data_IF_078586377402
#
_entry.id   IF_078586377402
#
_cell.length_a   1.000
_cell.length_b   1.000
_cell.length_c   1.000
_cell.angle_alpha   90.00
_cell.angle_beta   90.00
_cell.angle_gamma   90.00
#
_symmetry.space_group_name_H-M   'P 1'
#
loop_
_entity.id
_entity.type
_entity.pdbx_description
1 polymer ?
#
# COMPACT_ATOMS: atom_id res chain seq x y z
N UNK A 1 5.76 -19.58 -62.17
CA UNK A 1 4.78 -19.66 -60.55
C UNK A 1 4.84 -18.64 -59.54
N UNK A 2 4.16 -17.56 -59.53
CA UNK A 2 4.43 -16.45 -58.15
C UNK A 2 5.09 -17.41 -57.28
N UNK A 3 6.07 -16.38 -56.25
CA UNK A 3 5.95 -16.82 -55.11
C UNK A 3 4.59 -16.58 -53.95
N UNK A 4 3.96 -17.89 -53.13
CA UNK A 4 3.21 -17.36 -52.50
C UNK A 4 2.74 -16.13 -51.31
N UNK A 5 2.03 -15.57 -51.65
CA UNK A 5 2.00 -14.33 -50.64
C UNK A 5 1.93 -15.04 -49.33
N UNK A 6 2.48 -14.50 -48.83
CA UNK A 6 2.74 -14.62 -47.35
C UNK A 6 1.90 -13.65 -46.20
N UNK A 7 0.31 -14.26 -46.22
CA UNK A 7 -0.74 -13.86 -45.46
C UNK A 7 -0.09 -12.86 -44.29
N UNK A 8 0.15 -11.34 -44.72
CA UNK A 8 0.47 -10.51 -43.03
C UNK A 8 -0.44 -11.36 -42.04
N UNK A 9 0.16 -12.27 -40.71
CA UNK A 9 -0.21 -12.19 -39.72
C UNK A 9 -0.67 -10.51 -39.47
N UNK A 10 -2.30 -10.82 -38.94
CA UNK A 10 -2.83 -9.43 -38.36
C UNK A 10 -2.02 -9.55 -36.55
N UNK A 11 -2.18 -7.99 -36.62
CA UNK A 11 -1.70 -7.15 -34.88
C UNK A 11 -2.41 -8.11 -34.35
N UNK A 12 -3.66 -8.24 -33.81
CA UNK A 12 -4.46 -9.35 -33.52
C UNK A 12 -3.88 -10.71 -33.32
N UNK A 13 -3.55 -11.28 -34.17
CA UNK A 13 -2.74 -12.90 -34.08
C UNK A 13 -1.52 -12.44 -33.41
N UNK A 14 -0.37 -11.56 -33.70
CA UNK A 14 0.47 -11.28 -33.23
C UNK A 14 0.41 -11.22 -31.62
N UNK A 15 -0.65 -10.74 -31.26
CA UNK A 15 -0.64 -10.47 -29.49
C UNK A 15 -1.37 -11.51 -28.82
N UNK A 16 -2.02 -12.56 -29.42
CA UNK A 16 -2.55 -13.72 -29.13
C UNK A 16 -1.81 -14.88 -28.95
N UNK A 17 -0.10 -14.47 -29.54
CA UNK A 17 0.78 -15.58 -29.67
C UNK A 17 1.77 -15.27 -28.31
N UNK A 18 1.81 -13.88 -27.62
CA UNK A 18 2.38 -13.62 -26.81
C UNK A 18 2.36 -15.21 -25.74
N UNK A 19 3.43 -15.57 -25.13
CA UNK A 19 3.04 -16.79 -24.24
C UNK A 19 2.19 -16.56 -22.80
N UNK A 20 0.86 -17.47 -22.87
CA UNK A 20 0.27 -16.90 -21.86
C UNK A 20 1.24 -17.25 -20.57
N UNK A 21 1.45 -16.59 -19.59
CA UNK A 21 1.90 -16.40 -18.19
C UNK A 21 1.46 -17.92 -17.65
N UNK A 22 2.71 -18.48 -17.51
CA UNK A 22 2.03 -20.22 -16.83
C UNK A 22 1.28 -19.74 -15.20
N UNK A 23 0.14 -20.65 -15.30
CA UNK A 23 -0.22 -20.56 -14.17
C UNK A 23 0.17 -20.13 -12.54
N UNK A 24 -0.24 -19.45 -12.03
CA UNK A 24 0.37 -19.37 -10.48
C UNK A 24 1.00 -20.52 -9.71
N UNK A 25 2.31 -20.39 -9.45
CA UNK A 25 2.58 -21.60 -8.31
C UNK A 25 3.48 -20.76 -7.68
N UNK A 26 3.20 -20.69 -6.46
CA UNK A 26 4.22 -20.34 -5.22
C UNK A 26 5.20 -20.67 -5.43
N UNK A 27 6.47 -19.89 -4.75
CA UNK A 27 8.17 -20.49 -4.53
C UNK A 27 7.81 -21.31 -3.28
N UNK A 28 8.80 -22.35 -2.91
CA UNK A 28 8.80 -22.65 -1.40
C UNK A 28 9.81 -21.57 -0.52
N UNK A 29 9.39 -21.14 0.44
CA UNK A 29 9.63 -20.38 1.60
C UNK A 29 11.13 -20.56 1.69
N UNK A 30 11.78 -21.43 1.54
CA UNK A 30 13.20 -21.58 1.94
C UNK A 30 13.75 -20.91 0.87
N UNK A 31 13.42 -20.82 -0.82
CA UNK A 31 13.90 -20.13 -1.81
C UNK A 31 13.64 -18.49 -1.97
N UNK A 32 12.73 -18.20 -0.69
CA UNK A 32 12.48 -16.63 -0.77
C UNK A 32 13.19 -15.59 -0.08
N UNK A 33 14.03 -14.44 -0.70
CA UNK A 33 14.80 -13.19 0.16
C UNK A 33 13.88 -13.12 1.67
N UNK A 34 14.95 -12.33 2.28
CA UNK A 34 14.29 -11.54 4.01
C UNK A 34 12.91 -10.66 3.67
N UNK A 35 13.11 -10.04 2.12
CA UNK A 35 12.17 -9.06 1.78
C UNK A 35 10.84 -9.33 1.68
N UNK A 36 10.75 -10.69 0.73
CA UNK A 36 9.65 -11.49 0.27
C UNK A 36 8.77 -12.02 1.24
N UNK A 37 10.02 -12.61 2.42
CA UNK A 37 8.76 -13.13 3.71
C UNK A 37 8.15 -12.08 4.72
N UNK A 38 8.96 -11.00 4.19
CA UNK A 38 8.33 -9.89 5.50
C UNK A 38 6.95 -9.47 4.72
N UNK A 39 6.83 -9.34 3.26
CA UNK A 39 5.51 -9.07 2.45
C UNK A 39 4.42 -9.82 2.33
N UNK A 40 4.76 -10.91 2.84
CA UNK A 40 4.08 -12.40 2.53
C UNK A 40 3.69 -12.56 4.03
N UNK A 41 4.51 -11.92 5.22
CA UNK A 41 3.89 -11.93 6.47
C UNK A 41 2.83 -10.76 6.71
N UNK A 42 3.13 -9.65 5.77
CA UNK A 42 1.97 -8.56 6.14
C UNK A 42 0.87 -9.30 5.43
N UNK A 43 0.76 -9.48 4.36
CA UNK A 43 -0.26 -9.97 3.39
C UNK A 43 -1.10 -11.36 4.26
N UNK A 44 -0.16 -12.23 4.61
CA UNK A 44 -0.95 -13.23 5.68
C UNK A 44 -1.55 -12.85 7.20
N UNK A 45 -1.30 -11.97 7.19
CA UNK A 45 -2.43 -10.87 8.45
C UNK A 45 -3.22 -10.82 8.32
N UNK A 46 -3.53 -10.60 6.82
CA UNK A 46 -5.57 -10.09 6.61
C UNK A 46 -5.85 -11.49 6.46
N UNK A 47 -5.05 -12.28 6.06
CA UNK A 47 -6.34 -13.54 5.82
C UNK A 47 -6.92 -14.52 6.80
N UNK A 48 -5.65 -14.75 7.66
CA UNK A 48 -6.17 -15.59 8.87
C UNK A 48 -6.77 -14.82 10.04
N UNK A 49 -8.31 -14.65 10.16
CA UNK A 49 -8.74 -14.38 11.23
C UNK A 49 -8.06 -15.52 12.45
N UNK A 50 -7.51 -15.10 13.70
CA UNK A 50 -7.23 -15.85 14.78
C UNK A 50 -8.40 -17.12 14.67
N UNK A 51 -7.82 -18.31 14.16
CA UNK A 51 -8.33 -19.71 14.10
C UNK A 51 -9.34 -19.98 15.57
N UNK A 52 -8.83 -19.47 16.56
CA UNK A 52 -9.26 -20.00 17.71
C UNK A 52 -10.25 -18.52 18.50
N UNK A 53 -11.20 -18.65 18.93
CA UNK A 53 -12.45 -17.64 19.61
C UNK A 53 -11.48 -17.12 20.73
N UNK A 54 -10.67 -17.96 21.25
CA UNK A 54 -11.03 -17.96 22.64
C UNK A 54 -9.23 -16.93 23.45
N UNK A 55 -7.99 -16.47 22.44
CA UNK A 55 -6.79 -16.26 23.50
C UNK A 55 -6.24 -14.77 22.85
N UNK A 56 -6.29 -14.24 22.14
CA UNK A 56 -6.14 -12.68 21.02
C UNK A 56 -6.75 -12.24 20.89
N UNK A 57 -8.10 -11.19 20.49
CA UNK A 57 -9.10 -10.64 20.04
C UNK A 57 -8.18 -9.95 18.92
N UNK A 58 -7.82 -10.07 17.90
CA UNK A 58 -7.62 -9.57 16.48
C UNK A 58 -8.66 -9.59 16.06
N UNK A 59 -9.18 -8.26 15.77
CA UNK A 59 -10.19 -7.76 15.13
C UNK A 59 -9.82 -7.91 13.44
N UNK A 60 -11.07 -8.42 12.95
CA UNK A 60 -11.12 -9.36 11.96
C UNK A 60 -10.87 -7.66 10.84
N UNK A 61 -9.71 -7.87 9.70
CA UNK A 61 -9.35 -6.70 8.88
C UNK A 61 -10.32 -5.85 7.84
N UNK A 62 -10.02 -5.07 7.47
CA UNK A 62 -10.98 -4.12 6.48
C UNK A 62 -9.70 -3.70 5.46
N UNK A 63 -10.40 -3.96 3.90
CA UNK A 63 -9.11 -3.90 3.40
C UNK A 63 -9.70 -3.05 1.84
N UNK A 64 -9.08 -2.28 1.67
CA UNK A 64 -9.44 -1.69 0.40
C UNK A 64 -8.43 -1.39 -0.57
N UNK A 65 -8.79 -1.60 -1.53
CA UNK A 65 -8.07 -1.53 -2.89
C UNK A 65 -8.26 -0.46 -3.26
N UNK A 66 -7.64 0.38 -3.57
CA UNK A 66 -7.45 1.87 -4.35
C UNK A 66 -6.99 1.65 -6.03
N UNK A 67 -7.45 2.52 -6.63
CA UNK A 67 -6.96 2.49 -8.51
C UNK A 67 -7.26 4.06 -8.94
N UNK A 68 -6.33 4.92 -8.97
CA UNK A 68 -6.69 6.18 -10.00
C UNK A 68 -6.25 6.35 -11.32
N UNK A 69 -7.39 6.99 -11.91
CA UNK A 69 -6.87 7.22 -13.51
C UNK A 69 -6.33 8.55 -13.70
N UNK A 70 -5.23 9.25 -14.43
CA UNK A 70 -5.03 10.47 -15.01
C UNK A 70 -5.14 10.68 -15.99
N UNK A 71 -5.34 11.82 -16.87
CA UNK A 71 -5.22 12.31 -17.88
C UNK A 71 -3.99 11.90 -18.71
N UNK A 72 -3.74 11.20 -19.59
CA UNK A 72 -2.75 10.88 -20.14
C UNK A 72 -1.81 12.00 -20.88
N UNK A 73 -2.08 13.10 -21.07
CA UNK A 73 -1.12 13.75 -21.76
C UNK A 73 -1.08 15.18 -20.47
N UNK A 74 -1.63 14.95 -19.19
CA UNK A 74 -0.95 15.52 -17.98
C UNK A 74 -1.33 14.51 -16.77
N UNK A 75 -0.59 14.08 -16.65
CA UNK A 75 -1.09 13.05 -15.40
C UNK A 75 -0.79 14.10 -13.97
N UNK A 76 -0.80 14.94 -13.81
CA UNK A 76 -1.18 16.12 -12.71
C UNK A 76 -2.76 16.57 -12.59
N UNK A 77 -3.46 15.93 -13.53
CA UNK A 77 -5.15 15.79 -13.92
C UNK A 77 -5.53 14.48 -13.31
N UNK A 78 -5.90 14.14 -12.83
CA UNK A 78 -6.57 12.95 -12.06
C UNK A 78 -8.01 13.38 -12.69
N UNK A 79 -8.01 12.14 -13.51
CA UNK A 79 -10.00 11.84 -14.34
C UNK A 79 -10.58 10.91 -13.02
N UNK A 80 -10.09 9.89 -12.52
CA UNK A 80 -11.47 9.15 -11.99
C UNK A 80 -10.62 8.48 -10.46
N UNK A 81 -11.36 8.12 -9.49
CA UNK A 81 -11.09 7.39 -8.45
C UNK A 81 -11.61 6.44 -8.18
N UNK A 82 -11.00 4.93 -7.98
CA UNK A 82 -12.41 4.34 -8.10
C UNK A 82 -11.36 2.93 -6.62
N UNK A 83 -12.10 2.45 -5.81
CA UNK A 83 -12.27 1.59 -4.71
C UNK A 83 -13.09 0.57 -4.34
N UNK A 84 -12.70 -0.27 -3.67
CA UNK A 84 -13.20 -2.00 -3.59
C UNK A 84 -12.88 -1.72 -2.18
N UNK A 85 -14.18 -2.12 -1.18
CA UNK A 85 -13.83 -2.77 0.01
C UNK A 85 -13.99 -4.19 0.42
N UNK A 86 -13.44 -4.45 1.11
CA UNK A 86 -13.82 -6.52 1.75
C UNK A 86 -13.67 -6.48 3.34
N UNK A 87 -14.71 -6.84 3.85
CA UNK A 87 -14.63 -7.07 5.08
C UNK A 87 -14.33 -8.41 5.54
N UNK A 88 -13.13 -8.48 6.12
CA UNK A 88 -12.48 -10.11 6.45
C UNK A 88 -13.59 -10.92 7.45
N UNK A 89 -14.59 -9.98 8.54
CA UNK A 89 -15.49 -10.15 9.18
C UNK A 89 -16.26 -10.94 8.53
N UNK A 90 -17.01 -10.76 7.38
CA UNK A 90 -18.10 -10.87 6.28
C UNK A 90 -17.64 -12.06 5.41
N UNK A 91 -16.02 -11.81 5.08
CA UNK A 91 -15.62 -12.84 3.93
C UNK A 91 -16.19 -12.47 2.62
N UNK A 92 -16.90 -10.96 2.48
CA UNK A 92 -16.88 -10.58 0.93
C UNK A 92 -17.06 -9.31 0.85
N UNK A 93 -16.83 -8.81 -0.44
CA UNK A 93 -16.56 -7.08 -0.73
C UNK A 93 -18.21 -6.51 -0.71
N UNK A 94 -18.13 -5.71 0.45
CA UNK A 94 -19.55 -4.80 1.10
C UNK A 94 -19.16 -3.72 0.75
N UNK A 95 -18.73 -2.95 -0.33
CA UNK A 95 -18.37 -1.77 -0.87
C UNK A 95 -17.67 -1.70 -2.50
N UNK A 96 -17.87 -0.76 -3.49
CA UNK A 96 -17.17 -0.61 -4.14
C UNK A 96 -17.57 0.80 -4.72
N UNK A 97 -17.12 1.84 -5.38
CA UNK A 97 -17.13 2.80 -5.61
C UNK A 97 -16.11 3.17 -7.15
N UNK A 98 -17.12 3.74 -8.21
CA UNK A 98 -16.51 3.83 -9.39
C UNK A 98 -16.46 5.99 -8.96
N UNK A 99 -15.83 6.63 -9.16
CA UNK A 99 -16.06 8.00 -9.21
C UNK A 99 -15.40 9.15 -9.99
N UNK A 100 -15.96 9.40 -11.18
CA UNK A 100 -15.09 10.30 -12.03
C UNK A 100 -14.82 11.87 -11.42
N UNK A 101 -13.70 12.35 -11.20
CA UNK A 101 -13.33 13.59 -10.98
C UNK A 101 -14.00 15.41 -11.58
N UNK A 102 -15.04 15.54 -10.95
CA UNK A 102 -15.91 16.25 -11.40
C UNK A 102 -15.54 17.40 -12.26
N UNK A 103 -14.28 18.17 -11.78
CA UNK A 103 -13.26 19.31 -12.53
C UNK A 103 -12.51 18.50 -14.01
N UNK A 104 -11.95 17.00 -13.67
CA UNK A 104 -11.56 16.95 -14.82
C UNK A 104 -12.56 15.86 -15.75
N UNK A 105 -13.81 15.76 -15.70
CA UNK A 105 -14.62 14.88 -16.16
C UNK A 105 -14.84 14.99 -17.55
N UNK A 106 -14.56 15.75 -18.27
CA UNK A 106 -14.29 16.36 -19.80
C UNK A 106 -13.06 15.49 -20.27
N UNK A 107 -11.99 15.31 -19.70
CA UNK A 107 -10.82 14.94 -20.08
C UNK A 107 -11.01 13.11 -20.20
N UNK A 108 -10.30 13.01 -21.23
CA UNK A 108 -10.71 11.52 -21.76
C UNK A 108 -9.50 11.24 -22.53
N UNK A 109 -8.94 9.59 -22.13
CA UNK A 109 -7.88 9.40 -22.39
C UNK A 109 -8.58 8.67 -24.27
N UNK A 110 -7.62 7.66 -24.65
CA UNK A 110 -7.79 7.16 -25.86
C UNK A 110 -6.57 6.87 -26.78
N UNK A 111 -5.47 7.42 -26.24
CA UNK A 111 -4.35 7.39 -27.29
C UNK A 111 -3.47 6.52 -26.89
N UNK A 112 -3.00 5.97 -26.05
CA UNK A 112 -2.36 5.17 -25.33
C UNK A 112 -2.71 4.34 -24.88
N UNK A 113 -3.98 4.47 -23.91
CA UNK A 113 -4.46 3.78 -22.92
C UNK A 113 -6.18 3.62 -23.50
N UNK A 114 -7.30 2.24 -23.43
CA UNK A 114 -8.73 2.57 -23.85
C UNK A 114 -9.37 3.26 -22.91
N UNK A 115 -9.65 4.01 -23.05
CA UNK A 115 -10.83 4.94 -22.08
C UNK A 115 -12.15 4.13 -21.14
N UNK A 116 -12.56 3.75 -20.81
CA UNK A 116 -13.35 3.14 -20.21
C UNK A 116 -14.02 3.41 -19.00
N UNK A 117 -13.98 5.25 -18.87
CA UNK A 117 -14.72 5.77 -18.19
C UNK A 117 -15.81 5.55 -17.47
N UNK A 118 -16.68 4.92 -18.90
CA UNK A 118 -18.01 4.79 -18.87
C UNK A 118 -18.61 3.15 -19.25
N UNK A 119 -17.29 2.85 -18.64
CA UNK A 119 -17.33 1.17 -18.30
C UNK A 119 -17.61 0.02 -16.98
N UNK A 120 -18.28 1.62 -15.96
CA UNK A 120 -18.40 0.39 -14.50
C UNK A 120 -18.97 -0.57 -14.56
N UNK A 121 -18.84 -1.63 -14.41
CA UNK A 121 -19.40 -3.26 -14.08
C UNK A 121 -19.60 -3.99 -12.94
N UNK A 122 -18.80 -3.05 -11.94
CA UNK A 122 -19.09 -3.56 -10.25
C UNK A 122 -20.29 -3.02 -9.60
N UNK A 123 -20.73 -2.17 -10.01
CA UNK A 123 -22.02 -1.39 -9.40
C UNK A 123 -22.81 -2.46 -8.84
N UNK A 124 -22.83 -2.29 -6.98
CA UNK A 124 -23.59 -3.17 -6.61
C UNK A 124 -25.10 -3.69 -6.74
N UNK A 125 -25.18 -4.84 -7.11
CA UNK A 125 -26.31 -5.09 -7.48
C UNK A 125 -27.89 -5.11 -6.43
N UNK A 126 -27.49 -5.83 -5.32
CA UNK A 126 -28.11 -5.77 -4.21
C UNK A 126 -28.92 -4.05 -3.79
N UNK A 127 -28.69 -3.02 -4.23
CA UNK A 127 -29.25 -1.48 -4.40
C UNK A 127 -29.76 -1.26 -5.36
N UNK A 128 -30.15 -1.85 -5.95
CA UNK A 128 -31.75 -1.76 -7.18
C UNK A 128 -32.67 -1.07 -6.58
N UNK A 129 -32.47 -1.43 -5.26
CA UNK A 129 -33.92 -0.72 -4.42
C UNK A 129 -33.05 0.95 -4.10
N UNK A 130 -33.28 2.04 -5.24
CA UNK A 130 -33.23 3.09 -5.50
C UNK A 130 -33.30 4.00 -4.07
N UNK A 131 -33.53 3.06 -2.97
CA UNK A 131 -33.95 4.41 -1.46
C UNK A 131 -32.65 3.84 -0.71
N UNK A 132 -31.92 2.89 -0.79
CA UNK A 132 -31.27 2.55 0.45
C UNK A 132 -29.77 3.16 0.37
N UNK A 133 -29.19 3.31 -1.52
CA UNK A 133 -28.06 3.24 -1.35
C UNK A 133 -27.75 4.69 -1.37
N UNK A 134 -28.89 5.20 -1.34
CA UNK A 134 -28.75 7.31 -1.59
C UNK A 134 -28.73 7.57 -0.31
N UNK A 135 -29.56 6.74 0.60
CA UNK A 135 -29.30 6.76 2.13
C UNK A 135 -28.22 6.92 2.90
N UNK A 136 -26.75 6.37 2.03
CA UNK A 136 -25.73 6.32 2.97
C UNK A 136 -24.90 7.13 1.76
N UNK A 137 -25.34 8.55 0.92
CA UNK A 137 -25.06 9.26 0.26
C UNK A 137 -24.35 10.34 0.89
N UNK A 138 -23.37 11.33 0.61
CA UNK A 138 -23.39 12.40 1.68
C UNK A 138 -24.26 13.16 1.59
N UNK A 139 -24.84 13.49 2.68
CA UNK A 139 -26.03 13.78 2.78
C UNK A 139 -26.42 15.41 2.07
N UNK A 140 -26.98 15.25 0.65
CA UNK A 140 -27.56 16.46 0.27
C UNK A 140 -26.74 16.28 -1.03
N UNK A 141 -25.91 15.13 -1.66
CA UNK A 141 -25.30 15.23 -2.67
C UNK A 141 -26.24 14.75 -3.83
N UNK A 142 -26.24 15.72 -5.11
CA UNK A 142 -26.81 15.16 -6.24
C UNK A 142 -25.74 15.19 -7.15
N UNK A 143 -26.23 14.23 -7.50
CA UNK A 143 -25.20 13.66 -9.39
C UNK A 143 -25.48 15.31 -10.28
N UNK A 144 -24.86 15.73 -11.12
CA UNK A 144 -25.10 17.00 -11.77
C UNK A 144 -25.65 16.38 -12.87
N UNK A 145 -26.74 17.18 -13.32
CA UNK A 145 -27.68 17.35 -14.58
C UNK A 145 -27.13 17.78 -15.67
N UNK A 146 -25.95 18.18 -15.25
CA UNK A 146 -25.33 19.33 -16.32
C UNK A 146 -23.52 19.55 -15.79
N UNK A 147 -22.91 19.41 -16.80
CA UNK A 147 -21.34 19.67 -16.27
C UNK A 147 -20.76 20.58 -17.39
N UNK A 148 -20.47 22.02 -17.72
CA UNK A 148 -20.37 22.68 -19.29
C UNK A 148 -18.91 21.31 -19.52
N UNK A 149 -18.78 21.43 -20.61
CA UNK A 149 -18.15 20.36 -21.73
C UNK A 149 -18.38 18.74 -21.31
N UNK A 150 -19.05 18.61 -20.38
CA UNK A 150 -19.55 16.47 -20.44
C UNK A 150 -20.89 16.96 -21.02
N UNK A 151 -20.70 15.46 -22.18
CA UNK A 151 -22.27 15.48 -22.93
C UNK A 151 -23.37 14.90 -21.67
N UNK A 152 -24.57 15.29 -22.05
CA UNK A 152 -25.62 14.85 -21.11
C UNK A 152 -26.09 13.13 -20.82
N UNK A 153 -25.65 12.32 -21.88
CA UNK A 153 -25.87 10.99 -22.41
C UNK A 153 -24.53 10.63 -21.40
N UNK A 154 -23.45 10.87 -21.06
CA UNK A 154 -22.34 10.56 -20.68
C UNK A 154 -22.46 10.52 -18.87
N UNK A 155 -22.98 11.81 -18.55
CA UNK A 155 -23.99 12.00 -17.03
C UNK A 155 -25.49 10.90 -16.48
N UNK A 156 -25.88 10.35 -17.72
CA UNK A 156 -26.71 9.64 -18.04
C UNK A 156 -26.61 7.78 -17.90
N UNK A 157 -25.94 7.89 -18.93
CA UNK A 157 -24.65 6.96 -18.61
C UNK A 157 -23.88 6.00 -17.03
N UNK A 158 -23.28 7.33 -16.67
CA UNK A 158 -22.53 7.38 -15.55
C UNK A 158 -23.48 6.92 -14.21
N UNK A 159 -24.85 7.61 -14.59
CA UNK A 159 -25.66 7.47 -13.33
C UNK A 159 -26.02 6.25 -13.43
N UNK A 160 -26.48 5.88 -14.27
CA UNK A 160 -27.48 4.59 -14.60
C UNK A 160 -26.19 3.34 -14.20
N UNK A 161 -25.11 3.30 -14.55
CA UNK A 161 -24.26 2.42 -14.20
C UNK A 161 -23.74 2.97 -12.46
N UNK A 162 -23.81 3.61 -11.46
CA UNK A 162 -23.20 4.06 -10.20
C UNK A 162 -21.80 4.47 -10.60
N UNK A 163 -21.96 5.01 -11.31
CA UNK A 163 -20.52 6.30 -11.10
C UNK A 163 -21.07 7.28 -10.55
N UNK A 164 -20.19 7.88 -10.05
CA UNK A 164 -20.46 8.98 -9.70
C UNK A 164 -19.63 9.97 -10.14
N UNK A 165 -19.87 11.61 -10.05
CA UNK A 165 -18.95 12.67 -10.60
C UNK A 165 -19.18 13.61 -9.11
N UNK A 166 -17.86 13.95 -8.47
CA UNK A 166 -17.38 14.27 -7.52
C UNK A 166 -16.06 15.49 -7.27
N UNK A 167 -16.27 16.40 -6.51
CA UNK A 167 -14.99 16.64 -6.32
C UNK A 167 -13.90 15.74 -5.86
N UNK A 168 -12.79 16.04 -6.17
CA UNK A 168 -11.64 15.11 -5.79
C UNK A 168 -11.79 14.88 -4.15
N UNK A 169 -11.81 16.03 -3.35
CA UNK A 169 -12.28 15.86 -2.15
C UNK A 169 -13.06 15.39 -1.29
N UNK A 170 -14.27 15.14 -2.30
CA UNK A 170 -15.41 15.01 -1.57
C UNK A 170 -15.40 13.13 -2.11
N UNK A 171 -14.66 12.53 -3.14
CA UNK A 171 -14.42 11.44 -3.65
C UNK A 171 -13.36 10.57 -2.10
N UNK A 172 -12.72 11.37 -2.12
CA UNK A 172 -11.84 10.80 -0.90
C UNK A 172 -12.11 11.20 0.38
N UNK A 173 -13.08 12.07 0.93
CA UNK A 173 -13.81 11.99 1.82
C UNK A 173 -14.98 10.96 2.30
N UNK A 174 -15.40 10.32 1.36
CA UNK A 174 -16.66 9.22 0.68
C UNK A 174 -15.59 8.18 1.59
N UNK A 175 -14.59 7.70 0.67
CA UNK A 175 -13.84 6.66 1.00
C UNK A 175 -13.39 6.43 2.11
N UNK A 176 -13.10 7.80 2.76
CA UNK A 176 -12.29 7.36 4.01
C UNK A 176 -13.64 7.30 5.32
N UNK A 177 -14.59 8.08 4.77
CA UNK A 177 -16.21 7.69 5.78
C UNK A 177 -16.30 6.30 5.93
N UNK A 178 -16.71 5.49 4.26
CA UNK A 178 -16.92 4.34 4.47
C UNK A 178 -16.32 3.50 5.24
N UNK A 179 -14.71 3.63 5.05
CA UNK A 179 -13.64 2.49 5.70
C UNK A 179 -13.57 2.53 6.87
N UNK A 180 -13.72 3.69 7.48
CA UNK A 180 -13.55 4.01 9.02
C UNK A 180 -14.64 3.93 9.77
N UNK A 181 -16.39 3.95 9.16
CA UNK A 181 -17.40 3.58 9.45
C UNK A 181 -17.38 1.93 10.19
N UNK A 182 -16.77 1.18 8.59
CA UNK A 182 -16.72 -0.28 8.85
C UNK A 182 -15.68 -0.38 9.91
N UNK A 183 -14.54 0.17 10.35
CA UNK A 183 -13.84 -0.52 11.32
C UNK A 183 -14.28 0.56 12.55
N UNK A 184 -15.36 0.86 12.98
CA UNK A 184 -16.01 1.59 14.19
C UNK A 184 -14.80 2.88 14.32
N UNK A 185 -15.05 3.31 13.38
CA UNK A 185 -14.54 4.94 13.89
C UNK A 185 -15.34 5.60 12.90
N UNK A 186 -16.26 7.26 14.00
CA UNK A 186 -16.86 8.09 13.27
C UNK A 186 -16.05 9.01 12.81
N UNK A 187 -16.54 9.57 11.18
CA UNK A 187 -15.88 10.49 10.96
C UNK A 187 -16.50 11.83 10.91
N UNK A 188 -15.69 13.25 11.55
CA UNK A 188 -17.24 13.93 11.06
C UNK A 188 -16.12 15.26 10.28
N UNK A 189 -16.46 16.34 10.21
CA UNK A 189 -15.71 17.69 9.51
C UNK A 189 -15.87 17.81 7.90
N UNK A 190 -15.11 18.33 7.46
CA UNK A 190 -14.80 17.84 5.86
C UNK A 190 -13.34 18.43 5.28
N UNK A 191 -13.16 17.35 4.33
CA UNK A 191 -11.58 16.97 3.69
C UNK A 191 -11.03 18.22 2.99
N UNK A 192 -10.11 18.86 3.59
CA UNK A 192 -9.80 20.37 3.06
C UNK A 192 -7.83 19.84 1.97
N UNK A 193 -8.15 20.19 0.60
CA UNK A 193 -7.02 20.34 0.46
C UNK A 193 -5.75 21.42 1.22
N UNK A 194 -5.12 20.88 1.71
CA UNK A 194 -3.80 21.61 2.19
C UNK A 194 -3.12 22.21 0.97
N UNK A 195 -3.04 23.37 1.38
CA UNK A 195 -2.26 24.59 0.62
C UNK A 195 -0.82 24.33 0.89
N UNK A 196 -0.13 24.46 0.27
CA UNK A 196 1.48 24.28 0.48
C UNK A 196 1.97 25.81 1.21
N UNK A 197 1.52 27.19 0.85
CA UNK A 197 1.93 28.16 1.54
C UNK A 197 1.33 28.32 3.18
N UNK A 198 0.53 27.28 3.80
CA UNK A 198 0.62 27.65 4.65
C UNK A 198 1.37 26.29 6.05
N UNK A 199 2.52 25.76 5.37
CA UNK A 199 3.36 24.78 5.95
C UNK A 199 4.05 25.81 7.48
N UNK A 200 3.96 27.64 7.18
CA UNK A 200 4.16 27.42 8.71
C UNK A 200 3.58 27.10 10.14
N UNK A 201 3.39 26.13 10.62
CA UNK A 201 3.67 26.40 11.58
C UNK A 201 3.07 26.59 13.45
N UNK A 202 2.05 26.39 13.01
CA UNK A 202 1.32 26.61 14.47
C UNK A 202 0.85 25.18 14.97
N UNK A 203 2.60 24.94 16.00
CA UNK A 203 2.08 23.78 16.70
C UNK A 203 1.53 24.02 17.95
N UNK A 204 0.17 23.51 17.80
CA UNK A 204 -0.70 23.86 19.50
C UNK A 204 -0.34 22.75 19.90
N UNK A 205 0.71 23.37 20.86
CA UNK A 205 1.67 21.92 22.12
C UNK A 205 0.09 21.58 22.87
N UNK A 206 -1.09 21.31 22.35
CA UNK A 206 -2.09 20.52 23.17
C UNK A 206 -1.98 19.18 22.96
N UNK A 207 -1.27 18.37 23.81
CA UNK A 207 -0.98 16.70 23.72
C UNK A 207 -2.17 16.21 24.34
N UNK A 208 -3.16 16.66 25.28
CA UNK A 208 -4.67 16.61 25.56
C UNK A 208 -5.59 16.20 25.00
N UNK A 209 -5.18 17.09 23.11
CA UNK A 209 -6.65 16.84 22.21
C UNK A 209 -6.00 15.19 21.30
N UNK A 210 -5.63 14.15 21.90
CA UNK A 210 -5.54 13.30 21.33
C UNK A 210 -6.18 13.31 19.50
N UNK A 211 -7.69 13.49 19.58
CA UNK A 211 -8.24 13.68 18.28
C UNK A 211 -7.86 14.83 17.50
N UNK A 212 -6.98 14.31 17.04
CA UNK A 212 -5.97 15.91 15.48
C UNK A 212 -6.84 16.15 14.84
N UNK A 213 -7.20 17.79 14.12
CA UNK A 213 -7.64 17.91 13.00
C UNK A 213 -6.66 17.34 11.90
N UNK A 214 -6.88 16.61 11.29
CA UNK A 214 -6.07 16.71 10.05
C UNK A 214 -7.11 17.05 8.60
N UNK A 215 -6.65 18.01 7.61
CA UNK A 215 -7.22 18.25 7.13
C UNK A 215 -8.79 18.52 7.06
N UNK A 216 -9.02 19.36 8.08
CA UNK A 216 -10.74 19.11 8.55
C UNK A 216 -11.69 18.18 8.88
N UNK A 217 -10.68 16.93 8.86
CA UNK A 217 -11.64 15.65 9.53
C UNK A 217 -11.46 15.21 10.66
N UNK A 218 -12.25 14.80 11.58
CA UNK A 218 -12.03 14.41 12.64
C UNK A 218 -12.53 12.90 12.83
N UNK A 219 -11.67 11.97 13.59
CA UNK A 219 -12.43 10.66 13.91
C UNK A 219 -12.35 10.30 15.32
N UNK A 220 -13.76 9.53 15.82
CA UNK A 220 -13.67 9.30 16.81
C UNK A 220 -14.26 7.73 16.84
N UNK A 221 -13.43 7.09 17.58
CA UNK A 221 -13.75 5.62 18.07
C UNK A 221 -14.90 5.49 18.06
N UNK A 222 -16.00 4.64 18.42
CA UNK A 222 -17.06 4.20 18.50
C UNK A 222 -16.70 3.27 19.72
N UNK A 223 -15.71 2.41 19.71
CA UNK A 223 -15.49 1.40 20.51
C UNK A 223 -14.76 1.21 21.23
N UNK A 224 -14.02 0.47 22.39
CA UNK A 224 -12.76 0.49 22.74
C UNK A 224 -11.46 0.21 21.48
N UNK A 225 -10.10 0.61 21.99
CA UNK A 225 -9.28 0.93 20.54
C UNK A 225 -8.93 -0.84 20.42
N UNK A 226 -8.68 -2.05 21.30
CA UNK A 226 -9.01 -3.17 20.77
C UNK A 226 -10.41 -3.51 20.26
N UNK A 227 -11.60 -2.95 19.91
CA UNK A 227 -12.58 -3.34 19.20
C UNK A 227 -12.20 -2.67 17.95
N UNK A 228 -11.51 -1.90 17.29
CA UNK A 228 -11.68 -1.10 16.05
C UNK A 228 -10.73 -2.03 15.35
N UNK A 229 -11.31 -2.15 14.23
CA UNK A 229 -10.89 -3.25 13.17
C UNK A 229 -9.22 -2.83 12.48
N UNK A 230 -8.62 -2.77 12.19
CA UNK A 230 -7.67 -2.66 11.08
C UNK A 230 -7.82 -2.06 9.60
N UNK A 231 -7.52 -1.46 9.10
CA UNK A 231 -7.99 -1.12 7.33
C UNK A 231 -6.64 -1.17 6.90
N UNK A 232 -6.76 -1.77 5.79
CA UNK A 232 -5.06 -1.82 4.81
C UNK A 232 -5.50 -1.09 3.61
N UNK A 233 -4.96 -0.72 3.09
CA UNK A 233 -5.04 -0.55 1.81
C UNK A 233 -3.99 -1.28 0.83
N UNK A 234 -4.78 -1.56 -0.49
CA UNK A 234 -4.05 -2.62 -1.11
C UNK A 234 -4.50 -1.12 -2.69
N UNK A 235 -3.40 -1.90 -3.75
CA UNK A 235 -3.48 -1.53 -5.17
C UNK A 235 -2.16 -2.39 -5.60
N UNK A 236 -2.22 -1.87 -7.53
CA UNK A 236 -1.53 -2.24 -8.32
C UNK A 236 -0.61 -0.65 -8.29
N UNK A 237 0.77 -0.73 -8.40
CA UNK A 237 1.68 0.50 -7.87
C UNK A 237 0.83 0.96 -7.37
N UNK A 238 0.48 1.19 -6.31
CA UNK A 238 -0.59 1.86 -4.88
C UNK A 238 0.62 3.05 -4.70
N UNK A 239 2.24 3.06 -4.39
CA UNK A 239 3.11 3.96 -4.51
C UNK A 239 2.59 5.33 -5.08
N UNK A 240 2.57 4.78 -6.70
CA UNK A 240 2.35 6.38 -7.55
C UNK A 240 0.88 6.72 -7.35
N UNK A 241 0.02 6.08 -7.36
CA UNK A 241 -1.71 6.67 -6.88
C UNK A 241 -1.15 7.65 -5.63
N UNK A 242 -0.47 7.03 -4.67
CA UNK A 242 -0.17 8.12 -3.48
C UNK A 242 0.31 9.21 -3.74
N UNK A 243 1.54 9.06 -4.40
CA UNK A 243 1.49 10.39 -4.99
C UNK A 243 1.18 11.56 -5.81
N UNK A 244 0.31 10.83 -7.18
CA UNK A 244 -0.67 11.59 -7.10
C UNK A 244 -1.41 12.88 -6.62
N UNK A 245 -2.19 11.52 -5.40
CA UNK A 245 -2.95 12.51 -4.08
C UNK A 245 -2.05 12.98 -3.65
N UNK A 246 -0.71 13.02 -3.54
CA UNK A 246 0.25 14.40 -2.82
C UNK A 246 0.34 15.57 -3.70
N UNK A 247 0.62 14.93 -5.07
CA UNK A 247 0.80 16.25 -5.51
C UNK A 247 -1.03 16.92 -6.29
N UNK A 248 -1.68 16.37 -5.89
CA UNK A 248 -3.05 17.16 -5.54
C UNK A 248 -3.03 17.71 -4.45
N UNK A 249 -2.37 17.86 -3.23
CA UNK A 249 -2.25 18.60 -2.07
C UNK A 249 -3.26 17.61 -0.60
N UNK A 250 -2.97 16.44 -1.03
CA UNK A 250 -4.17 15.47 -0.70
C UNK A 250 -3.24 14.40 0.16
N UNK A 251 -2.55 14.90 1.29
CA UNK A 251 -1.58 14.03 1.97
C UNK A 251 -1.86 12.87 2.54
N UNK A 252 -2.50 11.57 1.53
CA UNK A 252 -3.13 10.61 2.30
C UNK A 252 -2.34 9.80 3.65
N UNK A 253 -1.04 9.85 3.23
CA UNK A 253 -0.11 9.48 4.33
C UNK A 253 -0.65 9.77 5.90
N UNK A 254 -0.14 11.29 5.53
CA UNK A 254 -0.85 12.05 7.40
C UNK A 254 -1.92 11.25 7.07
N UNK A 255 -3.28 11.64 6.66
CA UNK A 255 -5.01 11.32 6.58
C UNK A 255 -4.81 9.43 7.55
N UNK A 256 -4.21 8.82 6.79
CA UNK A 256 -3.98 7.70 7.02
C UNK A 256 -3.50 7.65 8.66
N UNK A 257 -2.46 8.01 8.81
CA UNK A 257 -1.62 7.96 10.54
C UNK A 257 -2.91 8.67 11.65
N UNK A 258 -3.25 9.25 11.24
CA UNK A 258 -4.59 10.08 12.00
C UNK A 258 -5.67 9.10 12.25
N UNK A 259 -5.71 8.11 11.54
CA UNK A 259 -7.11 7.68 12.16
C UNK A 259 -6.95 6.47 12.67
N UNK A 260 -6.93 6.26 14.03
CA UNK A 260 -6.56 5.06 14.58
C UNK A 260 -7.26 3.96 13.96
N UNK A 261 -7.43 3.67 13.53
CA UNK A 261 -8.12 2.16 12.51
C UNK A 261 -6.82 1.98 11.67
N UNK A 262 -6.34 2.99 10.82
CA UNK A 262 -4.85 2.94 10.20
C UNK A 262 -3.55 2.72 10.60
N UNK A 263 -3.48 3.13 12.32
CA UNK A 263 -2.53 3.45 13.09
C UNK A 263 -2.71 1.72 13.56
N UNK A 264 -3.74 0.77 13.99
CA UNK A 264 -3.49 -0.05 15.00
C UNK A 264 -2.89 -1.06 14.38
N UNK A 265 -1.44 -1.14 13.65
CA UNK A 265 -0.73 -2.26 13.52
C UNK A 265 0.14 -2.96 15.30
N UNK A 266 0.00 -4.35 14.71
CA UNK A 266 0.67 -4.51 15.88
C UNK A 266 2.51 -4.35 16.14
N UNK A 267 2.89 -3.88 16.80
CA UNK A 267 4.79 -3.51 17.21
C UNK A 267 5.28 -4.73 17.13
N UNK A 268 4.91 -6.23 16.73
CA UNK A 268 5.39 -7.16 16.72
C UNK A 268 5.55 -7.38 15.04
N UNK A 269 6.26 -6.98 14.77
CA UNK A 269 7.00 -7.59 13.47
C UNK A 269 8.20 -8.33 13.85
N UNK A 270 9.05 -9.30 13.49
CA UNK A 270 10.15 -10.03 13.40
C UNK A 270 11.38 -8.86 14.16
N UNK A 271 11.91 -9.00 14.94
CA UNK A 271 13.33 -8.85 15.57
C UNK A 271 14.32 -8.64 13.99
N UNK A 272 14.37 -7.12 13.93
CA UNK A 272 14.89 -6.81 12.70
C UNK A 272 14.36 -6.16 11.31
N UNK A 273 13.33 -6.19 12.06
CA UNK A 273 12.40 -4.75 11.77
C UNK A 273 11.87 -3.77 12.34
N UNK A 274 12.95 -3.43 13.76
CA UNK A 274 12.66 -2.49 14.82
C UNK A 274 12.02 -1.22 13.92
N UNK A 275 11.50 -0.70 13.83
CA UNK A 275 10.63 0.16 13.00
C UNK A 275 10.01 1.19 14.09
N UNK A 276 10.62 1.63 15.57
CA UNK A 276 10.87 2.42 16.36
C UNK A 276 10.80 3.89 15.78
N UNK A 277 10.22 5.02 15.61
CA UNK A 277 9.91 6.54 14.69
C UNK A 277 11.16 6.57 15.58
N UNK A 278 12.57 7.28 15.00
CA UNK A 278 13.68 7.87 15.76
C UNK A 278 12.83 9.05 16.00
N UNK A 279 11.94 9.69 16.92
CA UNK A 279 12.35 10.69 17.53
C UNK A 279 12.97 11.03 18.29
N UNK A 280 13.85 11.92 17.40
CA UNK A 280 14.77 12.68 18.05
C UNK A 280 14.56 13.77 18.83
N UNK A 281 14.57 13.03 20.07
CA UNK A 281 14.16 13.71 21.19
C UNK A 281 14.93 15.04 20.91
N UNK A 282 14.14 16.35 20.42
CA UNK A 282 14.65 17.45 20.34
C UNK A 282 14.93 17.62 21.90
N UNK A 283 16.08 17.88 22.38
CA UNK A 283 16.68 18.43 23.55
C UNK A 283 17.09 19.67 22.57
N UNK A 284 16.70 20.91 23.50
CA UNK A 284 16.89 22.15 22.92
C UNK A 284 18.31 22.37 23.26
N UNK A 285 19.30 22.44 22.35
CA UNK A 285 20.34 22.71 22.46
C UNK A 285 20.62 24.50 22.70
N UNK A 286 21.02 24.49 23.77
CA UNK A 286 21.12 26.13 24.18
C UNK A 286 22.38 26.60 23.27
N UNK A 287 21.77 27.53 22.64
CA UNK A 287 22.69 28.41 22.11
C UNK A 287 22.38 29.60 23.10
N UNK A 288 24.37 29.22 23.13
CA UNK A 288 25.11 29.86 23.77
C UNK A 288 25.40 31.47 23.01
N UNK A 289 24.94 32.56 23.44
CA UNK A 289 24.88 34.41 22.74
C UNK A 289 26.38 34.30 22.36
N UNK A 290 26.60 35.15 21.22
CA UNK A 290 27.78 35.47 21.53
C UNK A 290 28.66 36.11 22.06
N UNK A 291 29.45 36.75 22.97
CA UNK A 291 30.33 37.43 23.85
C UNK A 291 30.62 38.32 22.49
N UNK A 292 30.90 39.79 23.23
CA UNK A 292 31.85 40.90 22.78
C UNK A 292 32.38 40.69 22.09
N UNK A 293 32.32 41.65 20.59
CA UNK A 293 33.61 41.94 20.20
C UNK A 293 33.93 43.66 20.68
N UNK A 294 35.57 43.99 20.70
CA UNK A 294 35.79 45.50 21.32
C UNK A 294 35.92 46.24 20.06
N UNK A 295 35.42 47.66 20.20
CA UNK A 295 36.13 48.62 19.34
C UNK A 295 37.48 48.45 18.52
N UNK A 296 37.60 48.76 17.66
CA UNK A 296 38.68 49.26 17.16
C UNK A 296 38.10 50.23 15.80
N UNK A 297 38.90 51.49 15.45
CA UNK A 297 38.28 52.83 14.87
C UNK A 297 39.30 52.30 13.32
N UNK A 298 38.94 53.82 12.73
CA UNK A 298 39.44 54.13 11.70
C UNK A 298 40.59 54.51 10.94
N UNK A 299 41.37 53.80 10.07
CA UNK A 299 42.77 53.76 9.10
C UNK A 299 42.43 53.81 7.71
N UNK A 300 43.07 54.90 7.01
CA UNK A 300 42.96 54.89 5.48
C UNK A 300 43.88 54.21 4.69
N UNK A 301 43.13 53.76 3.23
CA UNK A 301 44.17 54.12 2.19
C UNK A 301 45.72 53.45 2.36
N UNK A 302 45.05 52.40 1.21
CA UNK A 302 46.13 52.46 0.02
C UNK A 302 46.26 51.60 -1.19
N UNK A 303 46.18 51.37 -2.42
CA UNK A 303 46.40 50.59 -3.86
C UNK A 303 47.53 49.62 -3.62
N UNK A 304 47.93 48.63 -3.90
CA UNK A 304 49.00 48.37 -4.52
C UNK A 304 48.50 46.29 -4.93
N UNK A 305 49.03 46.66 -6.27
CA UNK A 305 48.81 45.57 -7.18
C UNK A 305 49.70 44.32 -7.26
N UNK A 306 49.52 42.73 -7.34
CA UNK A 306 50.40 42.01 -7.27
C UNK A 306 50.22 40.92 -7.53
N UNK A 307 50.23 40.27 -8.95
CA UNK A 307 50.31 39.00 -9.69
C UNK A 307 51.16 38.40 -8.30
N UNK A 308 50.44 37.06 -7.92
CA UNK A 308 51.83 35.61 -8.40
C UNK A 308 50.86 34.36 -8.35
N UNK A 309 51.53 33.45 -9.13
CA UNK A 309 51.40 32.50 -9.73
C UNK A 309 51.35 31.18 -8.46
N UNK A 310 50.75 30.26 -7.97
CA UNK A 310 51.04 28.95 -8.70
C UNK A 310 49.70 28.14 -7.19
N UNK A 311 49.14 27.47 -7.82
CA UNK A 311 48.51 26.29 -7.24
C UNK A 311 48.20 24.97 -8.27
N UNK A 312 49.42 24.18 -8.81
CA UNK A 312 48.98 22.96 -8.71
C UNK A 312 49.24 21.94 -7.51
N UNK A 313 48.00 21.59 -7.40
CA UNK A 313 47.71 20.13 -6.00
C UNK A 313 46.51 19.87 -5.94
N UNK A 314 46.62 18.67 -6.35
CA UNK A 314 45.22 17.11 -5.61
C UNK A 314 44.26 17.93 -6.17
N UNK A 315 43.28 17.70 -7.57
CA UNK A 315 42.11 16.90 -7.66
C UNK A 315 42.43 15.40 -7.47
N UNK A 316 42.31 15.34 -5.85
CA UNK A 316 42.13 13.14 -5.86
C UNK A 316 41.26 13.09 -4.88
N UNK A 317 39.85 13.92 -4.21
CA UNK A 317 39.72 13.45 -3.29
C UNK A 317 38.07 14.18 -3.19
N UNK A 318 37.07 13.62 -3.75
CA UNK A 318 35.70 13.81 -3.08
C UNK A 318 34.89 13.60 -4.25
N UNK A 319 35.26 11.92 -4.94
CA UNK A 319 33.75 11.25 -5.30
C UNK A 319 32.67 10.93 -4.08
N UNK A 320 32.38 11.84 -3.15
CA UNK A 320 31.20 11.67 -2.45
C UNK A 320 30.22 11.48 -3.09
N UNK A 321 29.57 10.02 -3.20
CA UNK A 321 28.50 9.87 -3.55
C UNK A 321 27.06 10.60 -2.83
N UNK A 322 26.14 11.63 -3.90
CA UNK A 322 25.12 12.65 -3.69
C UNK A 322 24.21 11.71 -2.99
N UNK A 323 23.96 10.55 -2.60
CA UNK A 323 22.96 10.04 -2.17
C UNK A 323 21.94 11.06 -2.71
N UNK A 324 20.57 11.41 -3.06
CA UNK A 324 20.08 12.65 -3.04
C UNK A 324 19.12 12.70 -2.25
N UNK A 325 19.14 13.64 -1.62
CA UNK A 325 17.89 14.28 -0.85
C UNK A 325 16.53 13.07 -0.97
N UNK A 326 16.57 12.68 -2.42
CA UNK A 326 15.21 12.28 -2.47
C UNK A 326 15.67 10.79 -2.58
N UNK A 327 16.86 10.08 -2.51
CA UNK A 327 17.10 8.59 -1.91
C UNK A 327 17.45 8.59 -0.54
N UNK A 328 17.51 9.39 0.40
CA UNK A 328 17.45 9.57 1.29
C UNK A 328 16.19 9.32 2.13
N UNK A 329 14.98 9.98 1.42
CA UNK A 329 13.75 10.58 1.52
C UNK A 329 12.76 9.03 1.18
N UNK A 330 13.84 8.80 -0.07
CA UNK A 330 12.92 7.12 -0.52
C UNK A 330 13.05 5.86 0.46
N UNK A 331 14.16 6.03 1.83
CA UNK A 331 14.76 5.36 2.75
C UNK A 331 14.41 5.16 4.62
N UNK A 332 14.00 6.80 4.50
CA UNK A 332 13.32 7.75 5.62
C UNK A 332 12.10 7.29 6.07
N UNK A 333 11.42 7.00 4.89
CA UNK A 333 10.12 7.00 5.73
C UNK A 333 9.34 5.74 4.77
N UNK A 334 9.63 4.52 5.55
CA UNK A 334 9.03 3.55 6.10
C UNK A 334 8.33 3.72 7.11
N UNK A 335 7.18 4.41 7.13
CA UNK A 335 6.51 4.62 8.33
C UNK A 335 5.72 3.88 7.88
N UNK A 336 4.85 3.40 8.83
CA UNK A 336 4.11 1.84 9.28
C UNK A 336 2.84 2.00 8.76
N UNK A 337 2.58 2.37 7.58
CA UNK A 337 1.36 2.67 6.30
C UNK A 337 1.13 0.87 6.31
N UNK A 338 -0.48 0.89 6.68
CA UNK A 338 -0.79 -0.81 5.79
C UNK A 338 -1.54 -0.38 4.81
N UNK A 339 -0.28 -0.71 4.14
CA UNK A 339 -0.52 -0.71 2.39
C UNK A 339 -0.13 -2.52 2.04
N UNK A 340 -0.47 -2.44 0.51
CA UNK A 340 -0.02 -3.62 0.23
C UNK A 340 -0.28 -3.42 -1.29
N UNK A 341 1.31 -3.66 -1.96
CA UNK A 341 1.28 -3.66 -3.41
C UNK A 341 0.53 -5.09 -3.95
N UNK A 342 -0.02 -5.19 -4.65
CA UNK A 342 -0.53 -6.41 -5.13
C UNK A 342 0.41 -7.18 -6.03
N UNK A 343 1.06 -6.07 -6.76
CA UNK A 343 2.61 -6.88 -7.72
C UNK A 343 3.71 -7.28 -6.59
N UNK A 344 4.19 -6.48 -5.83
CA UNK A 344 5.00 -7.04 -4.63
C UNK A 344 4.07 -8.23 -3.66
N UNK A 345 3.31 -8.43 -3.16
CA UNK A 345 3.06 -9.58 -2.80
C UNK A 345 3.02 -10.92 -3.89
N UNK A 346 2.75 -10.36 -5.17
CA UNK A 346 3.02 -11.77 -6.03
C UNK A 346 4.50 -12.03 -6.43
N UNK A 347 5.36 -11.23 -6.76
CA UNK A 347 6.38 -11.26 -7.44
C UNK A 347 6.98 -12.22 -5.90
N UNK A 348 6.56 -11.43 -4.82
CA UNK A 348 7.36 -12.07 -3.33
C UNK A 348 6.70 -13.62 -3.50
N UNK A 349 5.81 -13.75 -3.58
CA UNK A 349 4.88 -15.38 -3.47
C UNK A 349 5.46 -16.52 -4.96
N UNK A 350 6.22 -15.60 -5.73
CA UNK A 350 6.61 -16.35 -6.80
C UNK A 350 8.39 -16.25 -6.62
N UNK A 351 8.62 -15.79 -5.56
CA UNK A 351 10.22 -15.81 -5.22
C UNK A 351 11.04 -14.89 -6.51
N UNK A 352 10.00 -13.99 -7.30
CA UNK A 352 10.88 -13.22 -8.33
C UNK A 352 11.47 -12.16 -8.38
N UNK A 353 12.29 -11.42 -8.31
CA UNK A 353 12.41 -9.85 -7.60
C UNK A 353 11.72 -8.78 -7.83
N UNK A 354 11.52 -8.03 -6.97
CA UNK A 354 10.95 -6.75 -6.67
C UNK A 354 10.72 -6.23 -7.94
N UNK A 355 11.90 -6.46 -8.48
CA UNK A 355 12.40 -5.29 -9.91
C UNK A 355 11.77 -5.55 -11.19
N UNK A 356 11.03 -7.08 -10.97
CA UNK A 356 10.70 -7.26 -12.35
C UNK A 356 9.19 -7.54 -12.04
N UNK A 357 8.18 -6.54 -11.66
CA UNK A 357 6.66 -6.27 -11.54
C UNK A 357 6.21 -6.84 -12.79
N UNK A 358 5.41 -7.72 -12.85
CA UNK A 358 4.29 -7.89 -13.78
C UNK A 358 3.31 -6.99 -14.18
N UNK A 359 2.99 -6.55 -15.05
CA UNK A 359 1.97 -5.88 -15.65
C UNK A 359 0.55 -6.05 -14.53
N UNK A 360 -0.67 -5.47 -14.61
CA UNK A 360 -1.71 -6.09 -14.04
C UNK A 360 -2.17 -7.18 -15.13
N UNK A 361 -2.69 -7.04 -16.13
CA UNK A 361 -3.11 -8.24 -17.31
C UNK A 361 -2.69 -9.53 -17.45
N UNK A 362 -1.26 -9.57 -17.20
CA UNK A 362 -0.42 -10.44 -16.57
C UNK A 362 -0.78 -11.50 -15.42
N UNK A 363 -0.79 -10.44 -14.43
CA UNK A 363 -0.78 -10.51 -12.89
C UNK A 363 -2.16 -11.67 -13.12
N UNK A 364 -3.02 -10.42 -13.65
CA UNK A 364 -4.90 -11.04 -13.44
C UNK A 364 -4.80 -12.90 -14.56
N UNK A 365 -4.28 -12.80 -15.73
CA UNK A 365 -4.35 -14.08 -16.13
C UNK A 365 -3.65 -15.10 -15.76
N UNK A 366 -2.47 -14.85 -14.82
CA UNK A 366 -1.88 -15.68 -13.99
C UNK A 366 -2.28 -16.82 -12.81
N UNK A 367 -3.44 -16.02 -12.60
CA UNK A 367 -4.49 -15.98 -11.20
C UNK A 367 -5.81 -16.56 -11.39
N UNK A 368 -5.62 -16.40 -12.99
CA UNK A 368 -7.22 -17.11 -13.40
C UNK A 368 -8.44 -15.84 -13.31
N UNK A 369 -7.70 -14.68 -12.69
CA UNK A 369 -8.91 -14.12 -12.57
C UNK A 369 -9.46 -12.88 -14.33
N UNK A 370 -10.18 -13.33 -15.20
CA UNK A 370 -10.85 -12.75 -15.92
C UNK A 370 -10.60 -11.25 -16.19
N UNK A 371 -9.66 -10.57 -17.12
CA UNK A 371 -9.86 -9.49 -17.15
C UNK A 371 -10.46 -8.89 -18.03
N UNK A 372 -10.99 -9.72 -19.41
CA UNK A 372 -11.56 -9.26 -20.25
C UNK A 372 -13.11 -8.35 -20.03
N UNK A 373 -13.84 -9.19 -19.47
CA UNK A 373 -14.94 -9.14 -18.52
C UNK A 373 -15.53 -8.08 -17.79
N UNK A 374 -13.56 -7.69 -17.39
CA UNK A 374 -13.61 -6.11 -16.40
C UNK A 374 -13.90 -4.52 -16.80
N UNK A 375 -13.28 -4.60 -18.25
CA UNK A 375 -13.18 -3.68 -18.76
C UNK A 375 -11.73 -2.72 -18.14
N UNK A 376 -10.85 -2.70 -17.97
CA UNK A 376 -9.36 -2.12 -17.57
C UNK A 376 -9.09 -0.94 -18.06
N UNK A 377 -8.37 -0.03 -17.21
CA UNK A 377 -8.61 1.57 -17.42
C UNK A 377 -10.25 2.24 -16.98
N UNK A 378 -10.68 1.37 -15.93
CA UNK A 378 -11.58 2.58 -15.30
C UNK A 378 -11.47 2.12 -13.90
N UNK A 379 -11.38 3.12 -13.19
CA UNK A 379 -10.19 2.69 -11.48
C UNK A 379 -11.23 2.29 -11.02
N UNK A 380 -12.29 2.42 -10.79
CA UNK A 380 -13.45 1.24 -9.80
C UNK A 380 -13.10 -0.38 -10.65
N UNK A 381 -13.72 -0.74 -11.89
CA UNK A 381 -13.33 -2.04 -12.55
C UNK A 381 -11.81 -2.54 -11.50
N UNK A 382 -11.15 -1.31 -12.25
CA UNK A 382 -8.76 -1.89 -11.66
C UNK A 382 -9.14 -2.05 -10.33
N UNK A 383 -9.83 -1.32 -9.36
CA UNK A 383 -9.64 -1.58 -7.71
C UNK A 383 -10.44 -2.84 -7.55
N UNK A 384 -11.29 -2.73 -7.90
CA UNK A 384 -12.23 -4.45 -7.78
C UNK A 384 -11.65 -5.62 -8.00
N UNK A 385 -11.05 -5.54 -9.45
CA UNK A 385 -10.02 -6.33 -9.86
C UNK A 385 -8.86 -6.76 -8.89
N UNK A 386 -8.36 -5.91 -9.00
CA UNK A 386 -6.99 -5.87 -8.32
C UNK A 386 -7.18 -6.11 -6.24
N UNK A 387 -8.57 -6.02 -6.01
CA UNK A 387 -9.00 -6.73 -4.73
C UNK A 387 -8.93 -8.28 -5.18
N UNK A 388 -9.74 -8.41 -6.46
CA UNK A 388 -10.14 -10.06 -6.34
C UNK A 388 -8.94 -10.73 -6.66
N UNK A 389 -7.45 -10.58 -7.12
CA UNK A 389 -6.38 -10.23 -7.90
C UNK A 389 -5.58 -10.89 -6.23
N UNK A 390 -5.98 -9.95 -5.64
CA UNK A 390 -5.20 -10.13 -3.98
C UNK A 390 -5.71 -11.24 -3.29
N UNK A 391 -6.93 -11.51 -3.31
CA UNK A 391 -7.68 -12.55 -2.27
C UNK A 391 -7.55 -13.67 -2.70
N UNK A 392 -7.43 -13.70 -3.95
CA UNK A 392 -6.75 -15.27 -4.56
C UNK A 392 -5.63 -15.09 -4.61
N UNK A 393 -4.52 -14.73 -4.60
CA UNK A 393 -2.90 -14.74 -3.97
C UNK A 393 -2.87 -15.17 -2.65
N UNK A 394 -3.91 -14.63 -2.17
CA UNK A 394 -3.98 -15.21 0.02
C UNK A 394 -4.70 -16.49 -0.15
N UNK A 395 -5.54 -16.92 -0.88
CA UNK A 395 -6.22 -17.99 -0.91
C UNK A 395 -5.23 -19.43 -1.37
N UNK A 396 -4.25 -18.96 -2.50
CA UNK A 396 -3.14 -19.93 -2.85
C UNK A 396 -2.19 -19.86 -1.67
N UNK A 397 -1.51 -18.84 -1.21
CA UNK A 397 -0.70 -18.68 -0.28
C UNK A 397 -0.83 -19.73 1.03
N UNK A 398 -2.49 -19.42 1.33
CA UNK A 398 -3.13 -20.04 2.64
C UNK A 398 -2.78 -21.20 2.58
N UNK A 399 -3.80 -22.22 1.05
CA UNK A 399 -3.37 -23.53 0.48
C UNK A 399 -2.00 -24.24 0.72
N UNK A 400 -1.26 -23.16 0.05
CA UNK A 400 0.33 -23.65 -0.36
C UNK A 400 0.66 -24.38 1.53
N UNK A 401 0.21 -22.87 2.49
CA UNK A 401 0.71 -23.17 4.06
C UNK A 401 0.52 -24.43 4.72
N UNK A 402 -1.01 -24.45 4.38
CA UNK A 402 -1.51 -25.76 5.09
C UNK A 402 -0.94 -26.93 4.50
N UNK A 403 -0.73 -27.26 3.19
CA UNK A 403 0.29 -28.37 2.38
C UNK A 403 1.72 -28.58 2.99
N UNK A 404 1.94 -27.40 3.89
CA UNK A 404 3.79 -27.21 3.98
C UNK A 404 4.38 -27.11 3.42
N UNK A 405 4.23 -26.99 2.40
CA UNK A 405 4.84 -25.90 1.10
C UNK A 405 5.82 -24.45 1.57
N UNK A 406 5.39 -23.89 2.73
CA UNK A 406 5.40 -22.88 3.36
C UNK A 406 6.51 -23.64 4.74
N UNK A 407 5.82 -24.73 5.10
CA UNK A 407 6.90 -24.78 6.61
C UNK A 407 8.18 -25.44 6.68
N UNK A 408 8.79 -26.22 5.28
CA UNK A 408 9.66 -26.91 5.41
C UNK A 408 10.84 -27.26 5.26
N UNK A 409 11.14 -26.21 6.77
CA UNK A 409 12.62 -26.36 6.61
C UNK A 409 13.21 -25.48 8.48
N UNK A 410 12.30 -25.50 9.57
CA UNK A 410 12.71 -25.28 10.31
C UNK A 410 13.19 -26.49 11.55
N UNK A 411 12.82 -27.78 11.08
CA UNK A 411 12.82 -28.89 11.87
C UNK A 411 14.17 -29.73 11.31
N UNK A 412 15.29 -29.05 10.44
CA UNK A 412 16.67 -29.24 10.34
C UNK A 412 17.24 -27.62 11.07
N UNK A 413 17.12 -28.09 12.46
CA UNK A 413 17.93 -27.88 13.29
C UNK A 413 18.95 -28.89 13.20
N UNK A 414 20.14 -28.63 12.80
CA UNK A 414 21.11 -28.92 12.42
C UNK A 414 21.53 -29.34 13.72
N UNK A 415 22.02 -31.06 13.88
CA UNK A 415 22.37 -31.80 15.18
C UNK A 415 23.56 -31.11 15.49
N UNK A 416 23.98 -30.37 16.56
CA UNK A 416 25.13 -29.85 16.79
C UNK A 416 25.72 -31.27 17.03
N UNK A 417 25.29 -32.29 17.02
CA UNK A 417 26.26 -33.76 17.60
C UNK A 417 26.99 -33.98 16.17
N UNK A 418 26.85 -33.21 14.95
CA UNK A 418 27.50 -33.94 13.61
C UNK A 418 28.81 -32.91 13.71
N UNK A 419 29.03 -32.06 14.53
CA UNK A 419 30.39 -31.46 14.41
C UNK A 419 31.91 -32.34 14.75
N UNK A 420 32.71 -32.81 13.86
CA UNK A 420 33.94 -33.60 14.32
C UNK A 420 34.56 -33.51 15.40
N UNK A 421 34.26 -33.73 16.93
CA UNK A 421 34.99 -34.02 18.15
C UNK A 421 36.31 -34.08 18.29
N UNK A 422 36.97 -32.87 17.76
CA UNK A 422 38.39 -32.72 18.36
C UNK A 422 38.49 -33.13 19.49
N UNK A 423 39.03 -34.48 19.92
CA UNK A 423 39.08 -34.80 21.17
C UNK A 423 40.34 -34.03 21.94
N UNK A 424 40.53 -33.49 23.13
CA UNK A 424 41.14 -33.27 24.01
C UNK A 424 40.79 -33.83 25.34
N UNK A 425 41.47 -34.50 26.03
CA UNK A 425 41.28 -35.09 27.54
C UNK A 425 41.56 -34.85 28.70
N UNK A 426 40.52 -35.58 29.32
CA UNK A 426 40.11 -35.15 30.51
C UNK A 426 38.61 -34.84 30.46
N UNK A 427 37.78 -34.90 30.90
CA UNK A 427 36.48 -35.36 31.85
C UNK A 427 35.48 -36.35 32.14
N UNK A 428 36.13 -37.38 33.13
CA UNK A 428 34.82 -38.40 33.19
C UNK A 428 33.57 -37.59 33.72
N UNK A 429 32.49 -38.29 33.21
CA UNK A 429 31.13 -37.82 33.75
C UNK A 429 30.21 -39.11 33.38
N UNK A 430 30.64 -40.28 34.43
CA UNK A 430 29.89 -41.57 34.33
C UNK A 430 28.68 -41.35 35.33
N UNK A 431 27.64 -41.47 34.57
CA UNK A 431 26.33 -41.80 35.44
C UNK A 431 25.21 -43.09 34.22
N UNK A 432 25.34 -44.19 34.67
CA UNK A 432 24.50 -45.13 34.40
C UNK A 432 23.53 -45.16 36.02
N UNK A 433 22.11 -45.48 35.69
CA UNK A 433 21.34 -46.32 36.24
C UNK A 433 19.98 -46.23 35.86
N UNK A 434 19.95 -47.01 35.30
CA UNK A 434 18.21 -47.65 34.86
C UNK A 434 17.31 -48.22 35.55
N UNK A 435 16.10 -47.85 35.58
CA UNK A 435 15.00 -48.50 36.59
C UNK A 435 13.40 -47.49 35.61
N UNK A 436 13.30 -48.62 34.34
CA UNK A 436 11.91 -50.04 34.55
C UNK A 436 11.08 -49.42 35.29
N UNK A 437 9.79 -49.61 34.09
CA UNK A 437 8.23 -49.59 34.44
C UNK A 437 7.42 -48.82 34.31
N UNK A 438 6.52 -49.05 32.99
CA UNK A 438 5.04 -49.06 33.14
C UNK A 438 4.58 -49.99 32.05
N UNK A 439 3.10 -50.57 32.29
CA UNK A 439 2.70 -51.91 31.81
C UNK A 439 1.74 -51.13 30.65
N UNK A 440 2.04 -51.80 30.14
CA UNK A 440 1.23 -52.04 28.23
C UNK A 440 -0.43 -52.63 28.98
N UNK A 441 -1.69 -52.43 28.73
CA UNK A 441 -2.84 -52.57 29.21
C UNK A 441 -3.43 -53.63 27.94
N UNK A 442 -3.17 -55.02 28.05
CA UNK A 442 -3.75 -56.03 27.27
C UNK A 442 -5.89 -56.05 27.25
N UNK A 443 -6.25 -55.28 25.82
CA UNK A 443 -7.36 -55.44 25.55
C UNK A 443 -7.86 -56.89 25.08
N UNK A 444 -8.49 -57.75 25.75
CA UNK A 444 -8.86 -58.97 25.54
C UNK A 444 -10.65 -58.50 24.54
N UNK A 445 -10.59 -58.96 23.33
CA UNK A 445 -11.60 -58.75 22.18
C UNK A 445 -11.51 -59.16 21.12
#
# INVERSE_FOLDING_TARGET
MGPPFKKRKTLADSQKEKAREPPFAPCPIRDRSPEHRAVLHSASALITPPLTDDEFGEQPAIIISLDLESFEHNHNNLTEVGWAIYCAKERKVVGGRHVVVERNARLRNGKFVKDNVLNYVFAIPEEKEKSSVFSRWPRGYRHPTRLEQVQNSDLDTWWQRGTLVLPLSDALELLIRESCELAGVSVSGKLQRRSYQNQSVESSQNPGNLYSRWQGLHFRPKFAINEIRPIYLAGLDLGNDLEMLDGQGFFIRDLLTACPAFSSFPPNLPKGWDCTPVVESLVPTTIESPKHQPDLGPGNSTEVTGKRKREDELDFSRKKKKTSARELAKRSIKTHLNWLDVSDVYCAALGRSMKMRVGSLRLLQSLDVDPESCFLHNAGNDARVTLDALLRLMQIIGEADERGVLRASESSEAREDDLPLGLGPNEVLLVIDLEEGEEGEIIEG
#
